data_IF_098731253417
#
_entry.id   IF_098731253417
#
_cell.length_a   1.000
_cell.length_b   1.000
_cell.length_c   1.000
_cell.angle_alpha   90.00
_cell.angle_beta   90.00
_cell.angle_gamma   90.00
#
_symmetry.space_group_name_H-M   'P 1'
#
loop_
_entity.id
_entity.type
_entity.pdbx_description
1 polymer ?
#
# COMPACT_ATOMS: atom_id res chain seq x y z
N UNK A 1 -4.89 0.25 -16.37
CA UNK A 1 -4.78 0.04 -14.37
C UNK A 1 -3.05 0.63 -14.51
N UNK A 2 -3.07 0.62 -12.98
CA UNK A 2 -1.89 1.61 -13.02
C UNK A 2 -0.79 0.46 -12.55
N UNK A 3 0.42 0.90 -13.01
CA UNK A 3 1.56 0.45 -12.63
C UNK A 3 2.22 0.79 -10.89
N UNK A 4 2.28 -0.51 -10.09
CA UNK A 4 2.05 0.07 -8.81
C UNK A 4 4.09 -0.07 -8.52
N UNK A 5 4.62 0.76 -7.73
CA UNK A 5 5.95 1.05 -7.90
C UNK A 5 6.37 0.89 -6.14
N UNK A 6 7.15 0.47 -5.85
CA UNK A 6 7.76 0.53 -4.18
C UNK A 6 8.09 1.79 -4.13
N UNK A 7 8.25 2.83 -3.29
CA UNK A 7 9.69 3.68 -3.08
C UNK A 7 10.70 2.90 -2.47
N UNK A 8 11.69 3.17 -3.02
CA UNK A 8 13.21 2.89 -2.16
C UNK A 8 14.09 4.14 -1.96
N UNK A 9 14.62 4.29 -0.42
CA UNK A 9 15.28 5.43 -0.62
C UNK A 9 16.51 4.68 -1.68
N UNK A 10 17.85 5.95 -1.39
CA UNK A 10 18.93 6.12 -1.77
C UNK A 10 19.98 4.57 -1.55
N UNK A 11 19.77 3.84 -0.37
CA UNK A 11 20.17 2.57 -0.14
C UNK A 11 19.26 1.37 -0.75
N UNK A 12 18.42 1.84 -1.50
CA UNK A 12 17.46 0.60 -1.81
C UNK A 12 16.70 0.25 -1.22
N UNK A 13 16.28 0.78 0.06
CA UNK A 13 15.15 -0.16 1.38
C UNK A 13 14.04 0.97 0.62
N UNK A 14 13.20 0.02 1.32
CA UNK A 14 11.56 0.19 1.37
C UNK A 14 10.86 -0.33 2.43
N UNK A 15 10.68 1.41 2.92
CA UNK A 15 9.63 0.82 3.97
C UNK A 15 8.39 -0.05 4.33
N UNK A 16 7.76 0.60 3.12
CA UNK A 16 6.63 -0.64 2.75
C UNK A 16 6.84 -2.30 2.64
N UNK A 17 7.89 -2.55 1.95
CA UNK A 17 8.55 -4.02 1.58
C UNK A 17 9.01 -4.33 3.19
N UNK A 18 9.86 -3.40 3.74
CA UNK A 18 10.47 -4.10 5.19
C UNK A 18 9.26 -4.36 6.12
N UNK A 19 7.96 -3.30 6.15
CA UNK A 19 7.21 -3.99 6.38
C UNK A 19 6.25 -5.10 6.02
N UNK A 20 6.19 -5.32 5.20
CA UNK A 20 5.41 -6.79 4.16
C UNK A 20 6.18 -7.78 4.79
N UNK A 21 7.78 -8.08 4.98
CA UNK A 21 8.48 -8.83 5.50
C UNK A 21 8.30 -9.36 6.79
N UNK A 22 8.02 -8.61 7.51
CA UNK A 22 7.88 -8.84 8.94
C UNK A 22 6.81 -9.60 9.16
N UNK A 23 5.55 -8.88 8.13
CA UNK A 23 3.96 -9.08 8.32
C UNK A 23 4.24 -10.47 7.77
N UNK A 24 4.90 -10.74 6.82
CA UNK A 24 4.91 -12.08 5.98
C UNK A 24 5.89 -13.51 6.98
N UNK A 25 6.78 -12.77 7.87
CA UNK A 25 6.84 -13.62 9.26
C UNK A 25 6.28 -13.69 9.63
N UNK A 26 5.39 -13.30 10.34
CA UNK A 26 4.34 -12.99 11.52
C UNK A 26 3.03 -14.03 11.18
N UNK A 27 2.81 -14.10 9.64
CA UNK A 27 1.67 -14.67 9.32
C UNK A 27 1.89 -15.73 9.47
N UNK A 28 3.28 -16.62 9.17
CA UNK A 28 3.36 -17.77 9.30
C UNK A 28 2.96 -18.53 10.57
N UNK A 29 2.75 -18.07 11.59
CA UNK A 29 2.25 -18.59 12.79
C UNK A 29 0.99 -17.50 13.20
N UNK A 30 0.43 -16.87 12.53
CA UNK A 30 -0.21 -15.85 13.70
C UNK A 30 -1.15 -15.58 12.64
N UNK A 31 -2.76 -16.02 12.43
CA UNK A 31 -4.10 -16.03 11.82
C UNK A 31 -4.51 -14.36 11.50
N UNK A 32 -4.47 -13.49 12.18
CA UNK A 32 -4.69 -11.99 11.88
C UNK A 32 -3.67 -11.60 11.40
N UNK A 33 -2.31 -11.43 11.42
CA UNK A 33 -1.21 -11.65 10.71
C UNK A 33 -1.67 -11.55 8.87
N UNK A 34 -1.74 -12.53 9.03
CA UNK A 34 -1.96 -13.65 7.47
C UNK A 34 -3.71 -12.91 7.00
N UNK A 35 -4.57 -12.75 7.82
CA UNK A 35 -5.73 -11.95 7.67
C UNK A 35 -5.17 -10.65 6.47
N UNK A 36 -4.34 -9.89 7.86
CA UNK A 36 -3.93 -8.46 7.27
C UNK A 36 -2.77 -8.19 6.14
N UNK A 37 -2.68 -9.31 5.92
CA UNK A 37 -1.67 -9.62 4.86
C UNK A 37 -2.54 -9.91 3.39
N UNK A 38 -3.94 -10.44 3.38
CA UNK A 38 -4.37 -10.76 2.39
C UNK A 38 -5.25 -9.08 2.22
N UNK A 39 -5.66 -8.52 3.10
CA UNK A 39 -6.50 -7.23 2.85
C UNK A 39 -5.37 -6.15 2.42
N UNK A 40 -3.74 -6.34 2.73
CA UNK A 40 -2.88 -5.39 2.08
C UNK A 40 -3.00 -5.54 0.44
N UNK A 41 -3.04 -7.33 0.18
CA UNK A 41 -3.02 -7.34 -1.18
C UNK A 41 -4.62 -6.95 -2.13
N UNK A 42 -5.38 -6.74 -1.27
CA UNK A 42 -6.69 -6.47 -2.16
C UNK A 42 -7.05 -5.11 -2.03
N UNK A 43 -6.46 -4.28 -0.91
CA UNK A 43 -6.23 -2.74 -1.30
C UNK A 43 -5.07 -2.55 -2.29
N UNK A 44 -3.94 -2.82 -2.46
CA UNK A 44 -3.25 -2.80 -3.81
C UNK A 44 -3.51 -2.66 -5.02
N UNK A 45 -4.81 -4.30 -5.17
CA UNK A 45 -5.45 -4.74 -6.52
C UNK A 45 -6.35 -3.32 -6.56
N UNK A 46 -7.46 -3.00 -5.46
CA UNK A 46 -8.13 -2.00 -6.10
C UNK A 46 -7.41 -0.45 -5.97
N UNK A 47 -6.77 -0.13 -5.57
CA UNK A 47 -5.29 1.00 -6.00
C UNK A 47 -4.90 0.89 -7.50
N UNK A 48 -4.52 -0.59 -8.11
CA UNK A 48 -4.16 -0.73 -9.61
C UNK A 48 -5.02 -0.18 -10.58
N UNK A 49 -6.45 -0.90 -9.78
CA UNK A 49 -7.76 -0.73 -11.45
C UNK A 49 -8.09 1.18 -10.90
N UNK A 50 -8.37 1.21 -9.77
CA UNK A 50 -8.75 2.72 -9.42
C UNK A 50 -8.11 4.04 -9.13
N UNK A 51 -7.09 3.73 -9.16
CA UNK A 51 -6.14 4.84 -8.64
C UNK A 51 -6.55 5.69 -7.35
N UNK A 52 -6.66 6.71 -7.62
CA UNK A 52 -7.12 8.10 -6.95
C UNK A 52 -9.08 7.73 -6.94
N UNK A 53 -9.09 6.78 -8.25
CA UNK A 53 -10.60 6.80 -8.00
C UNK A 53 -11.59 6.02 -7.41
N UNK A 54 -10.25 5.40 -6.80
CA UNK A 54 -11.37 3.94 -5.85
C UNK A 54 -12.06 4.62 -4.61
N UNK A 55 -12.53 5.78 -4.54
CA UNK A 55 -13.22 6.25 -3.85
C UNK A 55 -12.48 6.38 -2.11
N UNK A 56 -13.06 7.20 -1.17
CA UNK A 56 -12.83 7.70 -0.19
C UNK A 56 -12.55 6.20 1.29
N UNK A 57 -13.55 5.02 0.20
CA UNK A 57 -13.18 4.15 1.87
C UNK A 57 -11.51 3.68 1.12
N UNK A 58 -10.92 3.44 -0.16
CA UNK A 58 -9.73 2.79 0.02
C UNK A 58 -8.62 3.75 -0.37
N UNK A 59 -8.94 5.16 -1.10
CA UNK A 59 -8.20 6.05 -1.15
C UNK A 59 -8.46 7.16 -0.49
N UNK A 60 -7.62 8.17 0.25
CA UNK A 60 -8.00 9.34 0.78
C UNK A 60 -6.72 10.47 0.07
N UNK A 61 -7.13 11.47 0.10
CA UNK A 61 -6.18 12.76 -0.22
C UNK A 61 -5.58 13.44 0.92
N UNK A 62 -4.41 13.99 1.32
CA UNK A 62 -4.18 14.09 2.51
C UNK A 62 -3.82 16.02 2.15
N UNK A 63 -2.41 16.01 0.97
CA UNK A 63 -2.16 17.20 0.47
C UNK A 63 -1.89 17.19 -0.55
N UNK A 64 -1.61 18.32 -1.99
CA UNK A 64 -0.97 18.39 -3.24
C UNK A 64 -1.18 16.63 -3.51
N UNK A 65 -0.17 16.40 -4.07
CA UNK A 65 -0.41 14.48 -4.97
C UNK A 65 0.16 13.53 -3.49
N UNK A 66 0.29 13.94 -2.20
CA UNK A 66 -0.10 13.07 -1.57
C UNK A 66 -1.06 12.11 -0.95
N UNK A 67 -1.44 11.37 -0.95
CA UNK A 67 -2.45 10.06 -0.97
C UNK A 67 -2.35 9.24 0.13
N UNK A 68 -3.31 8.79 1.10
CA UNK A 68 -3.09 7.64 1.88
C UNK A 68 -4.41 6.35 1.16
N UNK A 69 -3.79 5.23 0.95
CA UNK A 69 -3.90 3.94 0.67
C UNK A 69 -4.34 3.30 2.18
N UNK A 70 -6.38 3.09 2.63
CA UNK A 70 -6.61 2.96 3.57
C UNK A 70 -6.42 1.48 3.68
N UNK A 71 -6.15 0.96 4.79
CA UNK A 71 -6.07 -0.99 5.18
C UNK A 71 -6.61 -0.79 6.66
N UNK A 72 -7.83 -0.60 6.50
CA UNK A 72 -8.61 -0.77 7.52
C UNK A 72 -7.98 0.15 8.87
N UNK A 73 -7.09 -0.03 9.83
CA UNK A 73 -6.93 1.73 10.64
C UNK A 73 -5.32 1.67 10.39
N UNK A 74 -5.37 1.31 9.90
CA UNK A 74 -3.50 0.88 8.64
C UNK A 74 -3.48 2.26 7.67
N UNK A 75 -2.45 3.24 7.30
CA UNK A 75 -2.65 3.99 6.38
C UNK A 75 -0.76 3.74 5.62
N UNK A 76 -0.83 3.24 3.84
CA UNK A 76 -0.13 3.45 3.38
C UNK A 76 0.07 4.19 2.91
N UNK A 77 1.30 5.46 2.44
CA UNK A 77 0.95 6.72 1.81
C UNK A 77 1.60 6.39 0.07
N UNK A 78 1.13 7.12 -1.07
CA UNK A 78 1.49 6.97 -2.49
C UNK A 78 0.74 8.36 -3.19
N UNK A 79 1.80 8.35 -3.96
CA UNK A 79 1.44 9.57 -4.59
C UNK A 79 1.21 9.14 -6.11
N UNK A 80 0.67 9.67 -7.37
CA UNK A 80 0.77 9.85 -8.57
C UNK A 80 1.89 10.06 -9.35
N UNK A 81 2.61 9.11 -9.84
CA UNK A 81 3.69 9.82 -10.52
C UNK A 81 3.47 9.57 -12.26
N UNK A 82 4.03 10.45 -12.62
CA UNK A 82 4.16 10.57 -14.50
C UNK A 82 5.34 9.74 -14.70
N UNK A 83 5.35 8.93 -16.14
CA UNK A 83 6.70 7.98 -15.72
C UNK A 83 7.37 9.32 -16.77
N UNK A 84 8.63 9.29 -16.00
CA UNK A 84 9.75 9.68 -16.39
C UNK A 84 10.44 8.75 -17.72
#
# INVERSE_FOLDING_TARGET
MYQIRLYTDIHERSPFQDSLAELDKAAASDKHARGFRKKINYCIEILRIGGTRAGEKFTKQIEEKLWELRIDDHRAFFFLSERL
#
